data_IF_580609759358
#
_entry.id   IF_580609759358
#
_cell.length_a   1.000
_cell.length_b   1.000
_cell.length_c   1.000
_cell.angle_alpha   90.00
_cell.angle_beta   90.00
_cell.angle_gamma   90.00
#
_symmetry.space_group_name_H-M   'P 1'
#
loop_
_entity.id
_entity.type
_entity.pdbx_description
1 polymer ?
#
# COMPACT_ATOMS: atom_id res chain seq x y z
N UNK A 1 11.43 -17.49 64.86
CA UNK A 1 10.55 -18.11 64.46
C UNK A 1 8.91 -17.77 63.71
N UNK A 2 9.38 -17.64 62.55
CA UNK A 2 8.51 -18.38 61.31
C UNK A 2 7.29 -17.34 61.24
N UNK A 3 7.12 -16.41 60.42
CA UNK A 3 5.95 -15.89 59.71
C UNK A 3 5.59 -16.96 58.58
N UNK A 4 4.53 -17.59 58.84
CA UNK A 4 3.56 -18.31 57.47
C UNK A 4 2.57 -17.78 57.30
N UNK A 5 2.27 -16.60 56.82
CA UNK A 5 0.86 -16.46 56.47
C UNK A 5 0.66 -15.21 54.96
N UNK A 6 1.49 -15.15 53.97
CA UNK A 6 1.21 -14.10 52.72
C UNK A 6 1.35 -14.57 51.41
N UNK A 7 1.94 -16.23 51.16
CA UNK A 7 2.03 -16.51 50.25
C UNK A 7 0.82 -17.54 49.49
N UNK A 8 -0.64 -16.82 50.02
CA UNK A 8 -1.89 -18.12 49.36
C UNK A 8 -2.70 -16.59 48.83
N UNK A 9 -2.29 -15.29 48.59
CA UNK A 9 -2.79 -14.58 47.76
C UNK A 9 -2.65 -14.46 46.48
N UNK A 10 -1.58 -14.76 45.94
CA UNK A 10 -0.78 -14.78 44.61
C UNK A 10 -1.45 -15.92 43.82
N UNK A 11 -2.38 -16.95 43.76
CA UNK A 11 -2.25 -17.66 43.21
C UNK A 11 -3.91 -17.70 42.57
N UNK A 12 -4.78 -16.98 42.96
CA UNK A 12 -6.19 -17.30 42.46
C UNK A 12 -6.81 -15.72 41.97
N UNK A 13 -5.89 -14.48 41.35
CA UNK A 13 -5.57 -13.68 40.54
C UNK A 13 -5.29 -14.00 39.25
N UNK A 14 -4.96 -15.40 38.74
CA UNK A 14 -4.63 -15.61 37.24
C UNK A 14 -5.90 -16.12 36.64
N UNK A 15 -6.59 -16.43 37.41
CA UNK A 15 -8.12 -17.06 36.76
C UNK A 15 -9.56 -16.31 36.73
N UNK A 16 -9.39 -15.04 36.17
CA UNK A 16 -10.61 -14.52 35.72
C UNK A 16 -10.49 -13.17 34.71
N UNK A 17 -9.05 -13.16 34.21
CA UNK A 17 -9.08 -12.80 32.77
C UNK A 17 -8.94 -13.52 31.61
N UNK A 18 -9.39 -14.59 31.24
CA UNK A 18 -9.40 -15.27 30.43
C UNK A 18 -10.98 -15.12 29.76
N UNK A 19 -11.57 -14.25 29.40
CA UNK A 19 -13.06 -14.14 29.09
C UNK A 19 -13.84 -12.45 28.50
N UNK A 20 -12.59 -12.00 28.42
CA UNK A 20 -12.29 -10.33 27.78
C UNK A 20 -11.45 -10.30 26.41
N UNK A 21 -10.80 -11.52 26.00
CA UNK A 21 -9.64 -11.44 25.13
C UNK A 21 -10.04 -12.18 23.68
N UNK A 22 -11.70 -12.55 23.63
CA UNK A 22 -11.71 -12.63 21.88
C UNK A 22 -12.71 -12.18 21.29
N UNK A 23 -12.45 -10.36 21.51
CA UNK A 23 -13.53 -9.57 20.52
C UNK A 23 -12.77 -8.78 19.71
N UNK A 24 -11.17 -9.10 19.27
CA UNK A 24 -10.51 -7.60 19.05
C UNK A 24 -8.92 -9.15 17.94
N UNK A 25 -9.63 -10.11 17.76
CA UNK A 25 -8.70 -10.83 16.92
C UNK A 25 -9.97 -11.57 15.31
N UNK A 26 -11.27 -11.16 15.40
CA UNK A 26 -12.14 -11.65 14.53
C UNK A 26 -11.71 -9.47 13.30
N UNK A 27 -11.43 -8.90 13.44
CA UNK A 27 -11.43 -7.44 12.36
C UNK A 27 -10.19 -7.42 11.42
N UNK A 28 -9.04 -8.32 12.11
CA UNK A 28 -7.82 -8.35 10.88
C UNK A 28 -7.89 -9.58 10.15
N UNK A 29 -9.18 -10.56 9.95
CA UNK A 29 -9.02 -11.31 8.65
C UNK A 29 -9.54 -10.54 7.64
N UNK A 30 -10.46 -9.94 8.10
CA UNK A 30 -11.42 -9.30 6.88
C UNK A 30 -10.70 -8.25 5.69
N UNK A 31 -9.55 -7.75 6.25
CA UNK A 31 -8.94 -6.32 5.38
C UNK A 31 -7.53 -7.08 4.56
N UNK A 32 -7.74 -8.56 4.34
CA UNK A 32 -6.80 -9.52 2.91
C UNK A 32 -7.78 -9.26 2.21
N UNK A 33 -9.02 -9.29 1.87
CA UNK A 33 -9.99 -9.50 1.12
C UNK A 33 -9.75 -8.62 -0.50
N UNK A 34 -9.23 -7.21 -0.10
CA UNK A 34 -9.77 -5.74 -1.04
C UNK A 34 -8.84 -5.21 -1.65
N UNK A 35 -7.49 -5.67 -1.45
CA UNK A 35 -6.42 -5.12 -2.25
C UNK A 35 -5.63 -6.32 -2.38
N UNK A 36 -5.20 -7.08 -3.33
CA UNK A 36 -3.93 -7.91 -3.95
C UNK A 36 -3.81 -9.42 -3.94
N UNK A 37 -4.48 -9.55 -5.22
CA UNK A 37 -4.95 -11.18 -5.34
C UNK A 37 -3.42 -11.54 -6.16
N UNK A 38 -2.84 -11.85 -5.68
CA UNK A 38 -1.31 -12.16 -5.40
C UNK A 38 -1.03 -13.23 -4.37
N UNK A 39 -1.58 -14.78 -5.22
CA UNK A 39 -1.52 -16.15 -4.72
C UNK A 39 -0.38 -16.75 -4.52
N UNK A 40 0.50 -16.74 -3.07
CA UNK A 40 1.12 -17.35 -2.73
C UNK A 40 0.83 -18.65 -1.80
N UNK A 41 1.07 -19.05 -3.01
CA UNK A 41 0.87 -20.53 -2.44
C UNK A 41 2.58 -21.53 -2.07
N UNK A 42 2.77 -22.02 -1.95
CA UNK A 42 3.76 -22.68 -1.36
C UNK A 42 3.31 -23.91 0.31
N UNK A 43 3.05 -25.36 -0.65
CA UNK A 43 3.60 -26.40 0.18
C UNK A 43 3.24 -27.37 -0.13
N UNK A 44 4.03 -28.28 0.09
CA UNK A 44 4.41 -29.70 -0.58
C UNK A 44 2.88 -30.83 -0.10
N UNK A 45 2.53 -31.59 -1.32
CA UNK A 45 2.22 -32.93 -1.47
C UNK A 45 1.58 -33.40 -0.04
N UNK A 46 -0.11 -34.15 -0.75
CA UNK A 46 -0.23 -35.29 -0.09
C UNK A 46 -1.44 -35.04 -1.13
N UNK A 47 -1.89 -36.55 -1.95
CA UNK A 47 -2.80 -37.47 -2.89
C UNK A 47 -4.23 -36.40 -2.25
N UNK A 48 -4.87 -36.11 -3.04
CA UNK A 48 -6.43 -36.56 -3.11
C UNK A 48 -6.76 -35.95 -4.79
N UNK A 49 -7.18 -36.22 -5.11
CA UNK A 49 -7.68 -36.06 -7.02
C UNK A 49 -9.03 -35.49 -6.52
N UNK A 50 -8.97 -34.06 -6.29
CA UNK A 50 -10.21 -33.13 -6.38
C UNK A 50 -10.11 -32.76 -8.07
N UNK A 51 -12.07 -33.07 -8.55
CA UNK A 51 -12.20 -32.52 -9.98
C UNK A 51 -11.63 -30.80 -10.07
N UNK A 52 -11.02 -30.90 -11.26
CA UNK A 52 -10.59 -29.13 -11.66
C UNK A 52 -11.62 -28.85 -11.98
N UNK A 53 -12.11 -28.50 -10.24
CA UNK A 53 -12.98 -26.78 -10.72
C UNK A 53 -12.00 -25.53 -11.44
N UNK A 54 -12.25 -25.41 -13.00
CA UNK A 54 -11.95 -24.11 -13.32
C UNK A 54 -12.10 -23.59 -12.65
N UNK A 55 -11.81 -22.76 -11.97
CA UNK A 55 -11.64 -21.33 -11.06
C UNK A 55 -11.10 -20.58 -11.95
N UNK A 56 -11.34 -20.20 -13.15
CA UNK A 56 -11.08 -18.70 -13.84
C UNK A 56 -11.24 -17.58 -12.78
N UNK A 57 -10.21 -16.92 -12.20
CA UNK A 57 -10.30 -16.27 -11.65
C UNK A 57 -10.06 -15.23 -12.28
N UNK A 58 -11.29 -14.46 -13.36
CA UNK A 58 -11.20 -13.17 -14.12
C UNK A 58 -11.20 -12.39 -13.12
N UNK A 59 -9.94 -11.71 -13.66
CA UNK A 59 -9.77 -10.43 -12.47
C UNK A 59 -11.30 -9.44 -12.95
N UNK A 60 -12.41 -9.37 -11.80
CA UNK A 60 -13.49 -8.24 -12.31
C UNK A 60 -12.78 -7.05 -12.40
N UNK A 61 -13.96 -6.35 -13.72
CA UNK A 61 -13.91 -4.96 -14.57
C UNK A 61 -13.39 -4.22 -13.54
N UNK A 62 -14.26 -3.85 -12.27
CA UNK A 62 -13.84 -3.12 -11.34
C UNK A 62 -12.59 -3.44 -10.39
N UNK A 63 -12.19 -4.33 -9.72
CA UNK A 63 -10.70 -4.64 -9.47
C UNK A 63 -9.46 -4.17 -10.87
N UNK A 64 -10.07 -4.45 -12.16
CA UNK A 64 -8.97 -4.03 -12.84
C UNK A 64 -8.69 -2.52 -12.99
N UNK A 65 -9.89 -2.02 -12.85
CA UNK A 65 -10.30 -0.68 -12.83
C UNK A 65 -9.55 0.37 -11.62
N UNK A 66 -9.82 -0.33 -10.30
CA UNK A 66 -9.39 -0.06 -9.07
C UNK A 66 -7.40 0.01 -8.89
N UNK A 67 -7.29 -1.04 -9.66
CA UNK A 67 -5.80 -1.11 -9.45
C UNK A 67 -5.12 -0.22 -10.32
N UNK A 68 -5.68 0.37 -12.10
CA UNK A 68 -5.15 1.12 -12.45
C UNK A 68 -5.10 2.43 -11.62
N UNK A 69 -6.17 2.68 -11.19
CA UNK A 69 -6.13 4.11 -10.78
C UNK A 69 -5.06 4.29 -9.39
N UNK A 70 -4.83 3.01 -8.44
CA UNK A 70 -3.85 3.17 -7.80
C UNK A 70 -2.25 3.37 -8.46
N UNK A 71 -2.20 2.03 -9.17
CA UNK A 71 -1.15 2.16 -10.24
C UNK A 71 -0.42 3.82 -10.70
N UNK A 72 -2.27 4.37 -11.50
CA UNK A 72 -1.58 5.85 -12.04
C UNK A 72 -0.93 7.00 -10.46
N UNK A 73 -1.62 6.30 -9.64
CA UNK A 73 -1.20 7.40 -8.26
C UNK A 73 -2.44 8.54 -8.00
N UNK A 74 -3.65 7.31 -8.56
CA UNK A 74 -5.04 8.17 -8.30
C UNK A 74 -5.30 7.32 -7.07
N UNK A 75 -4.96 7.46 -5.84
CA UNK A 75 -5.82 6.97 -4.41
C UNK A 75 -6.34 7.85 -4.24
N UNK A 76 -7.18 7.24 -2.88
CA UNK A 76 -7.52 7.94 -1.73
C UNK A 76 -6.43 9.07 -0.75
N UNK A 77 -5.88 8.34 -0.55
CA UNK A 77 -4.44 8.57 0.21
C UNK A 77 -3.30 9.16 -0.37
N UNK A 78 -3.09 9.12 -1.66
CA UNK A 78 -2.27 10.10 -2.71
C UNK A 78 -3.50 11.43 -3.21
N UNK A 79 -4.60 11.63 -3.27
CA UNK A 79 -5.09 12.69 -3.68
C UNK A 79 -5.10 13.65 -2.67
N UNK A 80 -5.21 13.04 -0.77
CA UNK A 80 -5.26 13.56 -0.09
C UNK A 80 -3.72 14.04 0.68
N UNK A 81 -2.69 13.32 0.06
CA UNK A 81 -1.29 13.74 0.18
C UNK A 81 -0.71 14.60 -0.62
N UNK A 82 -1.80 15.00 -2.10
CA UNK A 82 -1.70 16.40 -2.97
C UNK A 82 -2.89 17.34 -2.12
N UNK A 83 -3.69 17.43 -1.42
CA UNK A 83 -3.97 18.02 -0.63
C UNK A 83 -5.33 18.47 -1.28
N UNK A 84 -5.65 17.62 -1.81
CA UNK A 84 -7.80 17.70 -2.02
C UNK A 84 -8.36 17.46 -1.20
N UNK A 85 -9.57 18.49 -1.37
CA UNK A 85 -10.83 17.92 -0.61
C UNK A 85 -11.50 16.71 -1.88
N UNK A 86 -12.64 16.24 -1.04
CA UNK A 86 -13.57 15.27 -1.10
C UNK A 86 -14.35 15.95 -2.59
N UNK A 87 -14.84 17.00 -2.80
CA UNK A 87 -15.42 18.11 -3.71
C UNK A 87 -14.24 18.06 -4.76
N UNK A 88 -12.86 18.45 -4.62
CA UNK A 88 -12.01 18.53 -6.34
C UNK A 88 -11.80 17.21 -6.23
N UNK A 89 -11.60 15.83 -5.39
CA UNK A 89 -11.32 14.28 -5.93
C UNK A 89 -12.18 13.80 -6.55
N UNK A 90 -13.58 13.80 -6.67
CA UNK A 90 -14.70 13.50 -7.39
C UNK A 90 -14.03 13.32 -8.84
N UNK A 91 -14.07 14.74 -9.22
CA UNK A 91 -13.95 14.64 -10.98
C UNK A 91 -12.77 14.00 -11.34
N UNK A 92 -11.76 14.59 -10.30
CA UNK A 92 -10.45 13.63 -10.73
C UNK A 92 -10.46 11.97 -10.48
N UNK A 93 -11.03 11.81 -9.62
CA UNK A 93 -11.14 9.99 -9.97
C UNK A 93 -12.35 9.62 -11.07
N UNK A 94 -13.68 10.35 -11.43
CA UNK A 94 -14.19 10.06 -12.40
C UNK A 94 -13.24 10.57 -13.53
N UNK A 95 -12.55 10.93 -14.03
CA UNK A 95 -11.66 11.28 -15.09
C UNK A 95 -10.96 10.09 -15.14
N UNK A 96 -10.23 9.69 -14.02
CA UNK A 96 -9.37 8.39 -14.34
C UNK A 96 -10.16 7.13 -14.58
N UNK A 97 -10.93 7.08 -13.39
CA UNK A 97 -12.04 5.62 -14.39
C UNK A 97 -12.45 5.82 -15.79
N UNK A 98 -13.66 6.80 -16.12
CA UNK A 98 -12.94 6.88 -17.13
C UNK A 98 -12.38 6.57 -18.35
N UNK A 99 -10.81 6.63 -18.21
CA UNK A 99 -9.91 6.52 -19.02
C UNK A 99 -9.47 4.97 -18.74
N UNK A 100 -9.54 4.65 -17.51
CA UNK A 100 -9.33 3.56 -16.81
C UNK A 100 -10.13 2.58 -18.22
N UNK A 101 -11.71 2.74 -18.05
CA UNK A 101 -12.64 1.70 -18.50
C UNK A 101 -12.54 1.74 -20.20
N UNK A 102 -12.57 3.01 -20.83
CA UNK A 102 -12.11 2.75 -22.26
C UNK A 102 -10.59 1.78 -22.41
N UNK A 103 -9.89 1.49 -21.39
CA UNK A 103 -9.10 0.77 -21.81
C UNK A 103 -8.69 -0.70 -21.01
N UNK A 104 -9.77 -1.07 -20.61
CA UNK A 104 -10.05 -2.07 -19.22
C UNK A 104 -9.40 -3.89 -19.96
N UNK A 105 -9.80 -3.72 -20.83
CA UNK A 105 -9.33 -5.17 -21.64
C UNK A 105 -7.42 -5.07 -22.38
N UNK A 106 -7.06 -3.45 -22.58
CA UNK A 106 -5.33 -3.86 -22.47
C UNK A 106 -4.68 -3.55 -21.45
N UNK A 107 -5.65 -3.08 -19.86
CA UNK A 107 -4.94 -2.98 -19.01
C UNK A 107 -5.26 -4.35 -17.88
N UNK A 108 -6.30 -5.21 -18.45
CA UNK A 108 -6.28 -6.45 -17.63
C UNK A 108 -4.90 -7.16 -18.44
N UNK A 109 -4.70 -7.56 -20.01
CA UNK A 109 -3.97 -7.95 -20.52
C UNK A 109 -2.77 -7.41 -19.81
N UNK A 110 -1.94 -6.64 -19.62
CA UNK A 110 -0.47 -5.54 -19.06
C UNK A 110 -0.41 -6.14 -17.38
N UNK A 111 -1.36 -6.27 -17.19
CA UNK A 111 -1.57 -6.87 -15.39
C UNK A 111 -1.05 -8.31 -15.49
N UNK A 112 -1.45 -9.16 -16.06
CA UNK A 112 -1.81 -10.89 -16.35
C UNK A 112 -0.07 -11.28 -16.87
N UNK A 113 0.64 -9.83 -18.08
CA UNK A 113 1.41 -10.28 -18.89
C UNK A 113 2.35 -10.07 -17.65
N UNK A 114 2.67 -9.19 -17.20
CA UNK A 114 3.54 -8.65 -15.62
C UNK A 114 3.18 -9.51 -14.50
N UNK A 115 2.32 -10.11 -14.40
CA UNK A 115 2.37 -11.36 -13.37
C UNK A 115 3.14 -12.27 -13.75
N UNK A 116 2.86 -12.97 -15.29
CA UNK A 116 3.50 -13.65 -15.73
C UNK A 116 4.92 -13.56 -15.71
N UNK A 117 5.64 -12.79 -16.25
CA UNK A 117 6.55 -12.52 -16.42
C UNK A 117 7.36 -12.37 -15.35
N UNK A 118 7.34 -12.03 -14.46
CA UNK A 118 7.65 -11.89 -12.60
C UNK A 118 7.59 -13.27 -12.19
N UNK A 119 6.49 -14.16 -12.20
CA UNK A 119 6.56 -15.30 -11.78
C UNK A 119 7.27 -16.23 -12.42
N UNK A 120 7.93 -16.13 -14.14
CA UNK A 120 8.80 -16.66 -14.57
C UNK A 120 10.13 -16.43 -14.24
N UNK A 121 10.66 -15.24 -14.06
CA UNK A 121 11.88 -14.79 -13.82
C UNK A 121 11.84 -15.26 -12.15
N UNK A 122 10.49 -15.49 -11.24
CA UNK A 122 10.99 -15.90 -9.74
C UNK A 122 11.22 -17.37 -9.70
N UNK A 123 10.72 -17.98 -10.80
CA UNK A 123 10.49 -19.70 -10.71
C UNK A 123 12.11 -20.27 -11.22
N UNK A 124 12.47 -19.31 -12.40
CA UNK A 124 13.63 -19.61 -13.07
C UNK A 124 14.77 -19.38 -11.81
N UNK A 125 14.96 -18.26 -11.55
CA UNK A 125 16.17 -17.66 -10.09
C UNK A 125 15.57 -18.61 -8.49
N UNK A 126 14.81 -19.10 -8.42
CA UNK A 126 15.16 -20.11 -7.42
C UNK A 126 15.07 -21.91 -7.68
N UNK A 127 14.92 -22.16 -8.83
CA UNK A 127 15.05 -23.76 -9.61
C UNK A 127 16.47 -23.71 -9.27
N UNK A 128 17.61 -22.53 -9.50
CA UNK A 128 18.66 -22.35 -9.62
C UNK A 128 19.71 -22.93 -10.58
N UNK A 129 19.23 -24.08 -11.65
CA UNK A 129 19.26 -24.58 -12.57
C UNK A 129 19.38 -23.54 -13.96
N UNK A 130 18.86 -22.39 -13.68
CA UNK A 130 18.67 -21.40 -15.12
C UNK A 130 20.24 -21.05 -15.52
N UNK A 131 20.25 -21.29 -16.96
CA UNK A 131 21.71 -20.19 -17.21
C UNK A 131 21.25 -18.83 -17.25
N UNK A 132 22.69 -18.09 -17.23
CA UNK A 132 22.65 -16.50 -16.97
C UNK A 132 21.97 -15.65 -18.29
N UNK A 133 21.85 -16.80 -19.60
CA UNK A 133 20.81 -16.32 -21.12
C UNK A 133 19.61 -15.98 -20.38
N UNK A 134 18.89 -17.49 -19.53
CA UNK A 134 17.72 -17.72 -19.37
C UNK A 134 17.00 -16.76 -18.49
N UNK A 135 18.00 -16.18 -17.34
CA UNK A 135 17.69 -15.37 -16.37
C UNK A 135 17.95 -13.51 -17.06
N UNK A 136 18.64 -13.50 -18.08
CA UNK A 136 19.08 -12.19 -18.69
C UNK A 136 17.29 -12.07 -19.72
N UNK A 137 17.31 -12.95 -20.29
CA UNK A 137 16.09 -12.86 -20.97
C UNK A 137 14.59 -12.76 -20.39
N UNK A 138 14.45 -13.37 -18.91
CA UNK A 138 13.19 -13.21 -18.15
C UNK A 138 13.41 -12.31 -17.22
N UNK A 139 14.42 -11.87 -16.87
CA UNK A 139 14.81 -9.98 -16.63
C UNK A 139 13.72 -9.16 -17.24
N UNK A 140 14.54 -8.93 -18.77
CA UNK A 140 13.96 -8.33 -19.96
C UNK A 140 12.79 -8.39 -20.00
N UNK A 141 12.10 -9.87 -20.14
CA UNK A 141 10.82 -9.66 -20.33
C UNK A 141 9.60 -9.30 -19.23
N UNK A 142 10.68 -9.02 -18.02
CA UNK A 142 10.12 -8.51 -16.69
C UNK A 142 10.11 -7.19 -16.98
N UNK A 143 11.30 -6.63 -17.51
CA UNK A 143 11.25 -5.11 -17.92
C UNK A 143 10.01 -4.32 -18.97
N UNK A 144 9.91 -5.17 -20.04
CA UNK A 144 9.10 -4.82 -21.28
C UNK A 144 7.85 -4.51 -20.57
N UNK A 145 7.47 -5.75 -19.53
CA UNK A 145 5.97 -6.01 -19.36
C UNK A 145 5.25 -4.75 -18.14
N UNK A 146 6.68 -4.36 -17.38
CA UNK A 146 6.63 -3.46 -16.74
C UNK A 146 6.21 -1.89 -17.27
N UNK A 147 7.04 -1.76 -18.45
CA UNK A 147 7.40 -0.39 -18.93
C UNK A 147 5.92 -0.55 -20.02
N UNK A 148 5.63 -1.50 -20.53
CA UNK A 148 4.01 -1.46 -21.62
C UNK A 148 2.52 -1.27 -20.17
N UNK A 149 3.01 -2.19 -19.22
CA UNK A 149 1.63 -1.74 -18.08
C UNK A 149 1.84 0.13 -17.68
N UNK A 150 3.03 0.37 -17.36
CA UNK A 150 3.23 2.08 -16.96
C UNK A 150 2.68 2.95 -17.77
N UNK A 151 3.05 2.57 -19.19
CA UNK A 151 2.53 3.90 -20.27
C UNK A 151 0.76 3.27 -20.59
N UNK A 152 0.21 2.35 -20.19
CA UNK A 152 -1.19 2.06 -20.27
C UNK A 152 -1.60 3.00 -19.23
N UNK A 153 -0.94 2.87 -17.48
CA UNK A 153 -1.53 3.37 -16.55
C UNK A 153 -1.39 5.55 -16.90
N UNK A 154 -0.20 5.70 -17.41
CA UNK A 154 -0.07 6.74 -17.75
C UNK A 154 -1.02 7.62 -18.21
N UNK A 155 -1.73 6.93 -19.50
CA UNK A 155 -3.49 7.09 -19.73
C UNK A 155 -3.93 7.51 -19.35
N UNK A 156 -4.19 6.81 -17.76
CA UNK A 156 -5.60 6.81 -16.91
C UNK A 156 -4.90 8.06 -16.05
N UNK A 157 -3.38 8.32 -16.02
CA UNK A 157 -3.35 9.53 -14.87
C UNK A 157 -3.51 10.94 -15.81
N UNK A 158 -3.05 10.65 -16.95
CA UNK A 158 -3.28 12.16 -17.60
C UNK A 158 -4.51 12.60 -17.74
N UNK A 159 -5.08 12.16 -17.87
CA UNK A 159 -6.92 13.37 -17.67
C UNK A 159 -7.16 13.83 -15.76
N UNK A 160 -6.39 12.79 -15.02
CA UNK A 160 -6.99 13.00 -13.62
C UNK A 160 -6.04 14.46 -13.41
N UNK A 161 -4.29 14.25 -13.81
CA UNK A 161 -3.55 15.31 -13.69
C UNK A 161 -4.02 16.67 -14.38
N UNK A 162 -4.75 16.49 -15.24
CA UNK A 162 -5.32 17.79 -16.02
C UNK A 162 -6.45 18.33 -15.76
N UNK A 163 -6.90 18.31 -14.32
CA UNK A 163 -7.84 18.87 -13.70
C UNK A 163 -7.95 19.29 -12.10
N UNK A 164 -5.95 19.15 -12.11
CA UNK A 164 -5.04 19.42 -10.90
C UNK A 164 -4.15 20.69 -11.05
N UNK A 165 -3.86 21.78 -10.32
CA UNK A 165 -3.09 22.61 -10.13
C UNK A 165 -1.46 22.08 -9.98
N UNK A 166 -0.63 23.26 -10.31
CA UNK A 166 0.98 22.48 -10.17
C UNK A 166 1.27 21.81 -9.26
N UNK A 167 0.87 22.57 -7.88
CA UNK A 167 1.66 22.57 -6.94
C UNK A 167 1.23 20.93 -6.36
N UNK A 168 -0.49 20.73 -6.37
CA UNK A 168 -0.99 19.65 -6.43
C UNK A 168 -0.38 18.18 -7.55
N UNK A 169 -0.22 18.63 -8.70
CA UNK A 169 0.49 17.65 -9.43
C UNK A 169 2.32 17.28 -8.95
N UNK A 170 2.84 18.12 -8.43
CA UNK A 170 3.73 18.42 -7.65
C UNK A 170 3.73 17.46 -6.44
N UNK A 171 3.23 17.69 -5.88
CA UNK A 171 3.03 16.62 -4.29
C UNK A 171 2.26 15.21 -4.81
N UNK A 172 1.80 15.00 -6.22
CA UNK A 172 0.99 13.82 -6.27
C UNK A 172 2.42 12.91 -6.90
N UNK A 173 3.39 13.91 -7.79
CA UNK A 173 4.34 13.37 -8.52
C UNK A 173 5.01 12.60 -7.33
N UNK A 174 5.46 13.69 -6.13
CA UNK A 174 6.73 13.39 -5.09
C UNK A 174 5.88 11.91 -4.13
N UNK A 175 4.78 11.78 -4.49
CA UNK A 175 4.12 10.76 -3.84
C UNK A 175 4.41 9.33 -4.52
N UNK A 176 4.22 9.62 -5.70
CA UNK A 176 4.37 8.15 -6.45
C UNK A 176 6.43 7.76 -6.89
N UNK A 177 6.48 9.15 -6.71
CA UNK A 177 8.19 8.91 -6.31
C UNK A 177 8.36 7.86 -5.04
N UNK A 178 7.66 8.22 -4.52
CA UNK A 178 7.60 7.57 -2.66
C UNK A 178 6.92 6.55 -2.33
N UNK A 179 6.45 6.10 -3.58
CA UNK A 179 5.19 4.74 -2.99
C UNK A 179 6.04 3.77 -2.15
N UNK A 180 6.99 3.80 -2.90
CA UNK A 180 8.07 2.28 -2.50
C UNK A 180 8.63 2.71 -1.37
N UNK A 181 8.94 3.79 -0.64
CA UNK A 181 9.35 4.14 0.41
C UNK A 181 8.67 3.44 2.36
N UNK A 182 9.40 3.48 2.70
CA UNK A 182 8.32 3.14 3.73
C UNK A 182 8.72 4.05 4.73
N UNK A 183 7.97 5.50 4.05
CA UNK A 183 7.46 6.47 4.85
C UNK A 183 6.17 6.20 5.01
N UNK A 184 6.03 7.54 6.35
CA UNK A 184 4.41 7.57 6.76
C UNK A 184 4.01 8.75 5.56
N UNK A 185 2.61 8.71 5.48
CA UNK A 185 2.47 8.96 4.25
C UNK A 185 1.97 10.53 3.87
N UNK A 186 2.41 11.89 4.93
CA UNK A 186 2.75 12.90 5.15
C UNK A 186 3.92 12.98 3.92
N UNK A 187 4.82 12.23 4.98
CA UNK A 187 6.21 12.72 4.00
C UNK A 187 6.89 12.16 2.04
N UNK A 188 5.39 11.49 2.17
CA UNK A 188 5.40 10.72 1.04
C UNK A 188 5.16 12.52 -0.18
N UNK A 189 4.46 13.15 0.15
CA UNK A 189 4.21 14.63 -0.14
C UNK A 189 5.41 15.70 -0.96
N UNK A 190 6.63 15.25 -0.70
CA UNK A 190 7.87 15.93 -0.86
C UNK A 190 9.01 15.07 -1.33
N UNK A 191 10.07 15.65 -2.27
CA UNK A 191 11.01 14.53 -2.52
C UNK A 191 12.25 14.73 -1.68
N UNK A 192 12.51 13.77 -0.99
CA UNK A 192 13.61 13.53 -0.54
C UNK A 192 15.19 12.91 -0.86
N UNK A 193 16.21 13.46 -0.35
CA UNK A 193 17.27 12.56 -1.10
C UNK A 193 17.18 11.62 -0.30
N UNK A 194 18.11 10.52 -0.92
CA UNK A 194 17.97 8.93 -0.51
C UNK A 194 18.48 9.21 1.64
N UNK A 195 19.42 9.77 1.87
CA UNK A 195 20.00 10.08 3.06
C UNK A 195 18.76 10.50 3.89
N UNK A 196 17.84 11.53 3.64
CA UNK A 196 16.81 12.24 4.42
C UNK A 196 15.76 10.77 4.52
N UNK A 197 15.46 10.27 3.57
CA UNK A 197 14.81 9.02 3.26
C UNK A 197 14.87 8.43 4.56
N UNK A 198 16.42 7.75 4.99
CA UNK A 198 16.84 7.00 5.72
C UNK A 198 16.80 7.53 7.24
N UNK A 199 17.07 8.61 7.24
CA UNK A 199 17.11 9.70 8.79
C UNK A 199 15.07 9.57 8.88
N UNK A 200 14.70 10.15 8.25
CA UNK A 200 13.46 10.38 8.65
C UNK A 200 11.99 8.90 8.58
N UNK A 201 12.44 7.68 7.98
CA UNK A 201 12.72 6.52 8.21
C UNK A 201 13.13 5.87 9.87
N UNK A 202 14.34 5.67 9.62
CA UNK A 202 14.68 5.48 11.69
C UNK A 202 14.50 6.31 12.48
N UNK A 203 13.88 7.31 12.46
CA UNK A 203 13.17 8.59 13.41
C UNK A 203 11.88 8.45 13.61
N UNK A 204 10.86 7.85 12.52
CA UNK A 204 9.60 7.47 12.68
C UNK A 204 9.37 5.94 13.18
N UNK A 205 10.45 5.34 12.65
CA UNK A 205 10.31 3.59 13.62
C UNK A 205 10.67 3.84 15.35
N UNK A 206 11.75 4.90 15.01
CA UNK A 206 12.33 4.96 17.03
C UNK A 206 11.46 5.20 17.60
N UNK A 207 10.89 6.30 17.03
CA UNK A 207 9.28 7.39 17.92
C UNK A 207 8.16 6.60 17.96
N UNK A 208 8.22 5.68 17.38
CA UNK A 208 6.71 4.80 17.18
C UNK A 208 7.12 3.26 18.64
N UNK A 209 8.76 3.08 18.57
CA UNK A 209 9.16 2.21 19.33
C UNK A 209 9.63 2.77 21.10
N UNK A 210 9.58 3.76 21.15
CA UNK A 210 9.71 4.40 22.15
C UNK A 210 8.40 4.44 23.14
N UNK A 211 7.32 5.19 21.90
CA UNK A 211 5.85 5.26 22.10
C UNK A 211 5.26 3.60 22.72
N UNK A 212 5.87 2.81 22.11
CA UNK A 212 4.96 1.51 22.28
C UNK A 212 5.40 1.07 23.32
N UNK A 213 6.95 1.30 24.50
CA UNK A 213 7.44 0.91 25.05
C UNK A 213 6.91 2.16 26.80
N UNK A 214 6.54 3.13 26.21
CA UNK A 214 6.14 4.18 27.16
C UNK A 214 6.97 5.12 27.39
N UNK A 215 8.40 4.69 27.06
CA UNK A 215 9.50 5.69 27.06
C UNK A 215 9.42 7.05 26.53
N UNK A 216 10.03 7.85 27.16
CA UNK A 216 10.52 9.60 26.22
C UNK A 216 11.00 8.88 25.09
N UNK A 217 10.34 9.76 23.94
CA UNK A 217 10.94 9.57 22.37
C UNK A 217 12.45 10.46 22.64
N UNK A 218 13.25 9.51 21.84
CA UNK A 218 14.81 10.29 21.34
C UNK A 218 14.76 11.75 21.52
N UNK A 219 15.24 12.72 21.77
CA UNK A 219 15.02 13.73 20.94
C UNK A 219 15.91 14.38 19.62
N UNK A 220 16.82 13.06 19.34
CA UNK A 220 17.14 13.15 17.97
C UNK A 220 16.11 12.77 16.61
N UNK A 221 15.37 12.00 17.61
CA UNK A 221 14.44 11.49 16.60
C UNK A 221 13.07 12.56 16.22
N UNK A 222 12.79 13.10 17.32
CA UNK A 222 11.84 14.38 17.22
C UNK A 222 12.36 15.74 16.33
N UNK A 223 14.01 15.61 16.53
CA UNK A 223 14.74 17.14 16.00
C UNK A 223 14.26 16.62 14.15
N UNK A 224 14.35 15.59 13.84
CA UNK A 224 15.01 14.71 12.44
C UNK A 224 13.31 15.26 11.90
N UNK A 225 12.44 14.81 12.54
CA UNK A 225 10.72 14.68 12.17
C UNK A 225 10.37 16.07 12.42
N UNK A 226 10.54 17.01 12.99
CA UNK A 226 10.15 18.67 13.10
C UNK A 226 10.75 19.22 11.99
N UNK A 227 11.91 18.98 11.77
CA UNK A 227 12.56 19.33 11.09
C UNK A 227 12.07 19.22 9.06
N UNK A 228 11.57 17.75 9.43
CA UNK A 228 10.93 17.17 8.08
C UNK A 228 9.65 17.98 8.28
N UNK A 229 8.63 18.08 9.23
CA UNK A 229 7.29 18.99 9.62
C UNK A 229 7.48 20.55 8.89
N UNK A 230 8.70 21.10 8.83
CA UNK A 230 9.04 22.60 8.22
C UNK A 230 8.69 22.71 6.76
N UNK A 231 8.74 21.43 6.27
CA UNK A 231 8.49 21.47 4.60
C UNK A 231 6.72 21.91 4.65
N UNK A 232 6.67 22.68 3.93
CA UNK A 232 5.29 22.93 3.39
C UNK A 232 4.53 22.06 2.79
N UNK A 233 4.73 21.46 1.88
CA UNK A 233 4.15 20.06 1.29
C UNK A 233 3.38 19.04 2.33
N UNK A 234 4.69 18.87 3.18
CA UNK A 234 4.30 17.80 4.25
C UNK A 234 3.23 18.22 5.08
N UNK A 235 3.13 19.46 5.39
CA UNK A 235 2.26 20.37 6.28
C UNK A 235 0.83 20.18 5.76
N UNK A 236 0.53 20.61 4.37
CA UNK A 236 -0.28 20.50 3.54
C UNK A 236 -0.78 19.12 3.64
N UNK A 237 -0.13 17.95 3.63
CA UNK A 237 -0.38 16.65 3.31
C UNK A 237 -0.90 16.24 5.04
N UNK A 238 -0.02 16.88 5.79
CA UNK A 238 -0.58 16.21 7.40
C UNK A 238 -1.73 16.56 7.26
N UNK A 239 -2.13 18.11 7.28
CA UNK A 239 -3.37 18.72 7.49
C UNK A 239 -4.35 18.12 6.40
N UNK A 240 -4.40 18.16 4.98
CA UNK A 240 -4.96 16.91 4.69
C UNK A 240 -5.18 15.75 4.98
N UNK A 241 -4.42 14.69 5.28
CA UNK A 241 -4.75 13.31 5.54
C UNK A 241 -5.69 13.33 6.76
N UNK A 242 -5.51 14.85 7.73
CA UNK A 242 -6.23 14.76 8.84
C UNK A 242 -8.27 14.87 8.79
N UNK A 243 -7.77 16.03 7.94
CA UNK A 243 -9.23 16.81 7.51
C UNK A 243 -9.96 16.36 6.33
N UNK A 244 -9.60 15.97 5.52
CA UNK A 244 -10.14 14.98 4.16
C UNK A 244 -10.05 13.67 3.62
N UNK A 245 -9.55 12.92 3.76
CA UNK A 245 -8.96 11.94 3.56
C UNK A 245 -10.86 11.22 3.81
N UNK A 246 -11.29 11.43 4.79
CA UNK A 246 -12.31 10.36 4.71
C UNK A 246 -13.42 10.77 3.80
N UNK A 247 -13.40 12.10 3.48
CA UNK A 247 -13.87 12.56 2.52
C UNK A 247 -13.99 12.22 0.89
N UNK A 248 -12.24 11.80 0.62
CA UNK A 248 -12.20 11.64 -0.04
C UNK A 248 -12.09 10.06 -0.68
N UNK A 249 -12.58 9.06 0.39
CA UNK A 249 -12.73 7.70 0.49
C UNK A 249 -14.18 7.66 0.06
N UNK A 250 -14.74 8.23 0.74
CA UNK A 250 -16.36 8.03 0.47
C UNK A 250 -16.73 8.26 -0.96
N UNK A 251 -16.10 9.28 -1.69
CA UNK A 251 -15.90 10.05 -2.98
C UNK A 251 -15.23 9.00 -3.88
N UNK A 252 -14.24 7.79 -3.53
CA UNK A 252 -13.75 6.66 -4.62
C UNK A 252 -14.81 5.63 -4.14
N UNK A 253 -15.11 5.50 -3.01
CA UNK A 253 -16.30 3.74 -2.74
C UNK A 253 -17.12 4.63 -3.73
N UNK A 254 -18.10 5.94 -3.46
CA UNK A 254 -19.41 6.07 -4.53
C UNK A 254 -18.56 5.80 -6.04
N UNK A 255 -17.79 6.23 -6.84
CA UNK A 255 -17.37 6.19 -7.69
C UNK A 255 -16.61 4.30 -8.17
N UNK A 256 -16.33 3.66 -7.27
CA UNK A 256 -15.93 2.77 -7.67
C UNK A 256 -16.98 1.46 -7.56
N UNK A 257 -17.88 1.59 -6.10
CA UNK A 257 -19.07 0.61 -5.92
C UNK A 257 -20.26 0.95 -6.56
N UNK A 258 -20.65 2.17 -6.82
CA UNK A 258 -22.44 2.45 -7.20
C UNK A 258 -23.39 2.47 -6.05
#
# INVERSE_FOLDING_TARGET
>A
MTTTDSRQKVYTRARNHNRKGHVLLAALAACIATAGGLVVFVSSASKFEAPASVITNELSDEAVVASALVDAGVSPESLAVAGLTGQEASPVIDAAITAAESRIIPIRTSLENKAAAIRSYTELRRGGDATAQQLAAAKEAVNQATQTHASLVALVRAPAVALLDTDEVRRLDAHQANHSRKLPLQYKAYKWSSSEVMDIMQASQQKAADESRGDAVDPDAVSILNQADLNTDVAVAANSLTLRLQAIRVAWDAAING
#
